data_IF_056790801355
#
_entry.id   IF_056790801355
#
_cell.length_a   1.000
_cell.length_b   1.000
_cell.length_c   1.000
_cell.angle_alpha   90.00
_cell.angle_beta   90.00
_cell.angle_gamma   90.00
#
_symmetry.space_group_name_H-M   'P 1'
#
loop_
_entity.id
_entity.type
_entity.pdbx_description
1 polymer ?
#
# COMPACT_ATOMS: atom_id res chain seq x y z
N UNK A 1 12.37 -37.28 8.25
CA UNK A 1 11.45 -36.35 7.86
C UNK A 1 10.87 -35.86 9.28
N UNK A 2 11.86 -34.94 9.59
CA UNK A 2 10.94 -33.45 10.68
C UNK A 2 9.68 -32.74 9.97
N UNK A 3 8.85 -33.30 10.71
CA UNK A 3 7.62 -32.33 10.32
C UNK A 3 7.88 -31.00 10.41
N UNK A 4 8.01 -30.23 9.17
CA UNK A 4 8.01 -28.90 8.86
C UNK A 4 6.53 -28.21 9.64
N UNK A 5 6.19 -28.40 10.86
CA UNK A 5 5.01 -28.12 11.38
C UNK A 5 5.71 -26.86 12.48
N UNK A 6 6.63 -25.85 11.75
CA UNK A 6 6.68 -24.51 12.60
C UNK A 6 5.39 -24.11 12.64
N UNK A 7 4.78 -23.91 13.40
CA UNK A 7 3.41 -23.10 13.87
C UNK A 7 3.75 -22.10 12.87
N UNK A 8 3.19 -21.87 11.79
CA UNK A 8 3.29 -20.25 10.87
C UNK A 8 1.87 -19.49 11.36
N UNK A 9 2.37 -18.25 12.16
CA UNK A 9 1.80 -17.64 12.98
C UNK A 9 1.17 -16.53 11.79
N UNK A 10 1.62 -16.80 10.60
CA UNK A 10 1.00 -16.40 9.19
C UNK A 10 0.09 -17.36 8.58
N UNK A 11 -1.11 -17.47 7.33
CA UNK A 11 -1.36 -18.22 6.78
C UNK A 11 -0.53 -18.16 5.64
N UNK A 12 0.57 -18.18 5.63
CA UNK A 12 1.85 -18.16 4.25
C UNK A 12 1.19 -18.69 3.05
N UNK A 13 0.86 -20.43 3.35
CA UNK A 13 0.83 -21.06 2.00
C UNK A 13 -0.97 -20.12 1.46
N UNK A 14 -2.04 -19.67 1.58
CA UNK A 14 -2.86 -18.87 1.43
C UNK A 14 -2.19 -17.48 1.05
N UNK A 15 -1.70 -16.80 1.43
CA UNK A 15 -1.35 -15.69 1.27
C UNK A 15 0.62 -15.60 -0.17
N UNK A 16 0.82 -16.46 0.16
CA UNK A 16 1.60 -16.63 -1.53
C UNK A 16 0.92 -17.02 -2.27
N UNK A 17 -0.55 -18.04 -2.26
CA UNK A 17 -0.85 -18.65 -3.95
C UNK A 17 -1.48 -16.61 -4.07
N UNK A 18 -1.85 -16.25 -3.20
CA UNK A 18 -2.78 -14.59 -3.80
C UNK A 18 -1.74 -13.62 -4.43
N UNK A 19 -0.61 -13.32 -3.52
CA UNK A 19 0.55 -13.02 -3.44
C UNK A 19 1.20 -13.04 -5.67
N UNK A 20 1.34 -14.88 -5.76
CA UNK A 20 1.35 -15.09 -6.94
C UNK A 20 0.55 -14.67 -8.00
N UNK A 21 -1.50 -14.77 -7.59
CA UNK A 21 -1.80 -14.64 -8.45
C UNK A 21 -1.41 -13.17 -9.13
N UNK A 22 -2.06 -12.53 -8.35
CA UNK A 22 -1.99 -10.72 -8.33
C UNK A 22 -0.53 -10.31 -9.23
N UNK A 23 0.98 -11.04 -8.90
CA UNK A 23 1.94 -10.93 -9.39
C UNK A 23 1.63 -11.61 -11.13
N UNK A 24 0.85 -12.76 -11.20
CA UNK A 24 0.32 -13.04 -12.70
C UNK A 24 -0.50 -12.08 -13.60
N UNK A 25 -1.35 -11.41 -12.91
CA UNK A 25 -2.00 -10.29 -13.19
C UNK A 25 -1.36 -9.18 -14.07
N UNK A 26 -0.69 -8.75 -12.94
CA UNK A 26 0.44 -7.67 -13.03
C UNK A 26 1.59 -7.88 -14.31
N UNK A 27 1.95 -9.29 -14.46
CA UNK A 27 2.81 -10.29 -15.59
C UNK A 27 2.20 -9.81 -16.68
N UNK A 28 0.67 -10.40 -16.96
CA UNK A 28 -0.27 -10.53 -18.12
C UNK A 28 -0.48 -9.08 -18.62
N UNK A 29 -0.44 -8.51 -17.38
CA UNK A 29 -0.22 -6.64 -17.73
C UNK A 29 0.44 -6.21 -18.54
N UNK A 30 1.81 -6.06 -18.08
CA UNK A 30 2.90 -5.97 -18.84
C UNK A 30 3.17 -6.01 -20.22
N UNK A 31 2.74 -7.69 -20.08
CA UNK A 31 2.87 -7.88 -21.64
C UNK A 31 1.85 -7.50 -22.92
N UNK A 32 0.66 -7.48 -22.24
CA UNK A 32 -0.87 -7.51 -23.02
C UNK A 32 -1.45 -5.90 -22.86
N UNK A 33 -1.12 -5.14 -22.11
CA UNK A 33 -1.95 -3.99 -21.65
C UNK A 33 -3.43 -4.00 -21.36
N UNK A 34 -3.45 -5.13 -20.51
CA UNK A 34 -5.49 -5.32 -20.40
C UNK A 34 -5.87 -4.15 -19.72
N UNK A 35 -7.08 -4.03 -20.07
CA UNK A 35 -8.05 -2.96 -19.62
C UNK A 35 -7.91 -3.08 -18.05
N UNK A 36 -8.07 -1.90 -17.71
CA UNK A 36 -8.50 -1.62 -16.19
C UNK A 36 -9.33 -2.16 -15.45
N UNK A 37 -10.67 -2.53 -15.97
CA UNK A 37 -11.32 -2.66 -15.39
C UNK A 37 -11.48 -4.42 -15.67
N UNK A 38 -10.67 -5.44 -16.59
CA UNK A 38 -10.42 -6.88 -16.11
C UNK A 38 -9.28 -7.00 -15.21
N UNK A 39 -8.49 -6.21 -14.96
CA UNK A 39 -7.40 -6.27 -13.79
C UNK A 39 -8.60 -6.05 -12.72
N UNK A 40 -9.28 -5.18 -12.51
CA UNK A 40 -9.75 -5.06 -11.29
C UNK A 40 -11.09 -6.36 -10.67
N UNK A 41 -11.37 -6.68 -12.02
CA UNK A 41 -12.27 -7.92 -11.80
C UNK A 41 -11.45 -9.11 -11.36
N UNK A 42 -9.73 -9.12 -12.53
CA UNK A 42 -9.51 -10.31 -11.53
C UNK A 42 -8.61 -9.92 -10.13
N UNK A 43 -8.29 -8.72 -9.81
CA UNK A 43 -7.66 -8.57 -8.56
C UNK A 43 -8.85 -8.94 -7.39
N UNK A 44 -10.01 -8.68 -7.80
CA UNK A 44 -11.10 -8.75 -6.64
C UNK A 44 -11.40 -10.25 -6.78
N UNK A 45 -11.52 -10.86 -7.78
CA UNK A 45 -11.90 -12.55 -8.22
C UNK A 45 -10.31 -13.26 -6.87
N UNK A 46 -9.61 -13.28 -7.13
CA UNK A 46 -8.17 -13.57 -6.94
C UNK A 46 -8.40 -13.15 -5.26
N UNK A 47 -9.14 -12.08 -4.56
CA UNK A 47 -8.85 -11.81 -3.33
C UNK A 47 -10.00 -12.79 -2.54
N UNK A 48 -10.77 -12.40 -3.02
CA UNK A 48 -12.30 -12.73 -2.80
C UNK A 48 -11.78 -14.54 -2.61
N UNK A 49 -11.57 -15.15 -3.22
CA UNK A 49 -11.00 -16.33 -2.97
C UNK A 49 -10.06 -17.07 -2.45
N UNK A 50 -9.11 -16.40 -2.16
CA UNK A 50 -7.88 -16.27 -0.84
C UNK A 50 -8.78 -15.91 0.48
N UNK A 51 -9.56 -15.13 0.68
CA UNK A 51 -9.98 -15.04 1.97
C UNK A 51 -11.57 -15.91 2.30
N UNK A 52 -12.20 -16.62 0.88
CA UNK A 52 -13.25 -17.50 1.71
C UNK A 52 -12.20 -18.71 2.05
N UNK A 53 -10.82 -19.17 1.33
CA UNK A 53 -10.13 -20.24 2.02
C UNK A 53 -9.35 -20.10 3.15
N UNK A 54 -9.23 -19.03 3.35
CA UNK A 54 -8.50 -18.78 4.58
C UNK A 54 -9.59 -17.16 5.74
N UNK A 55 -10.74 -17.44 6.18
CA UNK A 55 -11.33 -16.17 6.76
C UNK A 55 -10.10 -15.64 7.61
N UNK A 56 -9.70 -16.32 8.57
CA UNK A 56 -8.59 -15.69 9.71
C UNK A 56 -7.83 -13.93 8.75
N UNK A 57 -7.49 -13.90 7.86
CA UNK A 57 -7.31 -12.68 6.84
C UNK A 57 -8.24 -11.60 6.96
N UNK A 58 -9.33 -12.17 7.33
CA UNK A 58 -10.48 -10.79 7.59
C UNK A 58 -10.45 -10.69 8.77
N UNK A 59 -10.10 -9.80 9.41
CA UNK A 59 -10.85 -9.07 10.84
C UNK A 59 -11.88 -8.45 10.85
N UNK A 60 -12.72 -9.33 11.70
CA UNK A 60 -13.91 -9.29 12.42
C UNK A 60 -14.45 -7.53 12.89
N UNK A 61 -13.50 -7.41 13.52
CA UNK A 61 -13.43 -5.87 14.44
C UNK A 61 -12.07 -4.78 14.25
N UNK A 62 -12.52 -3.39 14.00
CA UNK A 62 -11.62 -2.26 13.63
C UNK A 62 -11.29 -2.10 14.92
N UNK A 63 -9.91 -2.30 15.12
CA UNK A 63 -9.14 -2.00 16.23
C UNK A 63 -8.79 -0.43 16.07
N UNK A 64 -8.72 0.91 16.99
CA UNK A 64 -8.22 1.63 16.91
C UNK A 64 -6.82 1.98 18.25
N UNK A 65 -6.09 2.74 17.68
CA UNK A 65 -5.21 3.10 18.96
C UNK A 65 -5.39 3.36 20.12
N UNK A 66 -6.70 4.34 20.23
CA UNK A 66 -7.04 4.85 21.46
C UNK A 66 -8.41 4.13 22.15
N UNK A 67 -8.25 2.80 21.77
CA UNK A 67 -8.74 1.69 22.83
C UNK A 67 -9.93 1.52 22.09
N UNK A 68 -10.65 2.17 20.85
CA UNK A 68 -11.80 1.84 20.18
C UNK A 68 -12.30 0.86 19.42
N UNK A 69 -12.93 -0.19 20.54
CA UNK A 69 -13.03 -1.69 19.21
C UNK A 69 -14.24 -1.60 17.97
N UNK A 70 -14.81 -1.95 17.10
CA UNK A 70 -15.95 -1.53 16.30
C UNK A 70 -16.01 -2.87 15.88
N UNK A 71 -16.68 -3.74 16.30
CA UNK A 71 -17.59 -5.25 15.15
C UNK A 71 -18.28 -4.52 14.34
N UNK A 72 -17.82 -5.86 13.06
CA UNK A 72 -18.49 -5.93 11.97
C UNK A 72 -19.17 -7.08 11.99
N UNK A 73 -20.86 -6.31 10.84
CA UNK A 73 -20.73 -7.47 10.34
C UNK A 73 -20.47 -8.82 9.38
N UNK A 74 -19.92 -10.06 9.76
CA UNK A 74 -18.95 -10.71 8.61
C UNK A 74 -19.07 -10.68 7.58
N UNK A 75 -20.29 -10.59 6.71
CA UNK A 75 -20.34 -10.54 5.21
C UNK A 75 -20.44 -8.96 4.89
N UNK A 76 -20.15 -8.42 5.96
CA UNK A 76 -19.31 -6.26 5.42
C UNK A 76 -18.23 -6.71 5.91
N UNK A 77 -17.27 -7.28 7.02
CA UNK A 77 -15.99 -7.43 6.88
C UNK A 77 -15.54 -7.58 6.28
N UNK A 78 -15.85 -8.89 5.07
CA UNK A 78 -14.96 -9.97 3.93
C UNK A 78 -14.94 -8.71 3.25
N UNK A 79 -16.48 -8.35 2.47
CA UNK A 79 -16.31 -7.15 1.23
C UNK A 79 -15.39 -6.20 1.19
N UNK A 80 -14.95 -5.27 2.76
CA UNK A 80 -14.56 -4.33 2.81
C UNK A 80 -13.43 -4.64 2.81
N UNK A 81 -12.73 -6.17 3.41
CA UNK A 81 -11.40 -6.25 3.38
C UNK A 81 -10.75 -6.59 2.05
N UNK A 82 -11.88 -7.02 1.12
CA UNK A 82 -11.02 -7.05 -0.13
C UNK A 82 -11.30 -6.00 -0.87
N UNK A 83 -12.39 -4.97 -0.80
CA UNK A 83 -11.84 -3.91 -1.19
C UNK A 83 -10.78 -2.87 -0.88
N UNK A 84 -10.70 -3.15 0.29
CA UNK A 84 -9.26 -2.45 0.76
C UNK A 84 -7.81 -3.42 0.08
N UNK A 85 -7.74 -4.33 0.36
CA UNK A 85 -6.63 -4.75 -0.37
C UNK A 85 -6.75 -4.45 -1.77
N UNK A 86 -7.63 -4.63 -2.65
CA UNK A 86 -7.53 -4.28 -4.14
C UNK A 86 -7.69 -2.76 -4.48
N UNK A 87 -8.07 -1.72 -3.63
CA UNK A 87 -7.75 -0.68 -3.50
C UNK A 87 -6.35 0.20 -3.22
N UNK A 88 -5.76 -1.18 -2.58
CA UNK A 88 -4.40 -0.70 -1.81
C UNK A 88 -3.38 -1.30 -2.48
N UNK A 89 -3.79 -2.21 -3.56
CA UNK A 89 -2.46 -2.75 -4.73
C UNK A 89 -2.69 -1.78 -6.08
N UNK A 90 -3.90 -1.31 -6.21
CA UNK A 90 -3.90 -0.10 -7.28
C UNK A 90 -3.59 1.09 -6.66
N UNK A 91 -4.03 1.62 -5.63
CA UNK A 91 -2.94 2.49 -5.25
C UNK A 91 -1.73 2.74 -4.94
N UNK A 92 -0.76 1.47 -4.89
CA UNK A 92 0.78 1.14 -4.68
C UNK A 92 1.12 1.57 -6.08
N UNK A 93 0.43 0.64 -7.25
CA UNK A 93 0.94 0.56 -8.61
C UNK A 93 0.83 2.28 -8.86
N UNK A 94 -0.32 2.99 -8.84
CA UNK A 94 -0.20 4.40 -9.08
C UNK A 94 0.88 5.40 -8.43
N UNK A 95 1.70 5.22 -7.20
CA UNK A 95 3.04 5.55 -6.79
C UNK A 95 3.92 5.51 -6.96
N UNK A 96 4.24 4.13 -7.89
CA UNK A 96 5.81 3.42 -8.88
C UNK A 96 5.62 4.17 -10.22
N UNK A 97 5.77 5.46 -10.40
CA UNK A 97 6.02 6.51 -11.65
C UNK A 97 7.56 7.17 -11.25
N UNK A 98 8.20 7.15 -10.22
CA UNK A 98 9.72 6.93 -10.08
C UNK A 98 10.52 6.31 -9.66
N UNK A 99 11.73 6.14 -10.13
CA UNK A 99 12.66 5.19 -9.09
C UNK A 99 12.80 5.33 -7.97
N UNK A 100 12.75 4.57 -7.03
CA UNK A 100 13.03 3.92 -5.80
C UNK A 100 11.54 4.55 -5.06
N UNK A 101 10.36 5.01 -5.39
CA UNK A 101 9.52 5.32 -4.30
C UNK A 101 8.66 3.93 -4.06
N UNK A 102 8.88 3.22 -5.14
CA UNK A 102 8.08 1.22 -4.71
C UNK A 102 8.98 0.67 -3.74
N UNK A 103 10.12 0.17 -3.94
CA UNK A 103 11.18 0.01 -3.03
C UNK A 103 12.04 0.69 -1.89
N UNK A 104 11.59 2.23 -1.49
CA UNK A 104 12.04 2.58 -0.16
C UNK A 104 10.58 2.20 0.61
N UNK A 105 9.60 2.39 0.03
CA UNK A 105 8.04 2.46 0.98
C UNK A 105 7.99 0.90 1.28
N UNK A 106 8.37 -0.01 0.45
CA UNK A 106 8.19 -1.62 0.63
C UNK A 106 9.44 -2.13 1.88
N UNK A 107 10.04 -1.51 1.20
CA UNK A 107 11.30 -1.79 2.43
C UNK A 107 10.71 -1.28 4.48
N UNK A 108 10.42 0.30 4.04
CA UNK A 108 9.50 1.26 5.57
C UNK A 108 8.34 -0.06 5.50
N UNK A 109 7.29 -0.31 4.88
CA UNK A 109 6.41 -1.54 5.05
C UNK A 109 6.94 -2.66 5.79
N UNK A 110 7.59 -2.95 5.54
CA UNK A 110 8.42 -4.54 5.24
C UNK A 110 8.82 -4.33 6.95
N UNK A 111 9.23 -3.41 7.60
CA UNK A 111 10.03 -2.91 8.72
C UNK A 111 9.25 -2.75 9.69
N UNK A 112 7.91 -1.59 9.86
CA UNK A 112 7.08 -1.35 10.50
C UNK A 112 6.14 -3.01 10.92
N UNK A 113 6.16 -3.59 9.74
CA UNK A 113 5.00 -5.11 10.21
C UNK A 113 5.75 -5.78 11.06
N UNK A 114 7.48 -5.85 10.45
CA UNK A 114 8.31 -6.83 11.47
C UNK A 114 8.53 -6.64 12.87
N UNK A 115 8.67 -4.83 13.09
CA UNK A 115 8.80 -4.80 14.08
C UNK A 115 7.75 -4.74 14.98
N UNK A 116 6.75 -4.99 14.82
CA UNK A 116 5.14 -4.55 15.36
C UNK A 116 4.14 -5.49 15.51
N UNK A 117 4.75 -6.45 14.47
CA UNK A 117 3.84 -7.39 14.48
C UNK A 117 4.31 -9.09 14.22
N UNK A 118 5.54 -8.86 14.18
CA UNK A 118 6.39 -10.42 13.93
C UNK A 118 6.25 -10.83 12.03
N UNK A 119 5.47 -10.28 11.71
CA UNK A 119 4.62 -10.43 10.62
C UNK A 119 5.29 -11.64 9.72
N UNK A 120 6.62 -11.49 9.64
CA UNK A 120 7.49 -12.78 8.99
C UNK A 120 8.04 -13.69 9.59
N UNK A 121 8.27 -14.60 9.83
CA UNK A 121 8.86 -15.71 10.19
C UNK A 121 10.83 -15.08 9.75
N UNK A 122 11.71 -14.77 10.83
CA UNK A 122 12.61 -14.33 10.10
C UNK A 122 13.32 -14.24 9.17
N UNK A 123 13.71 -15.55 8.59
CA UNK A 123 14.63 -15.78 7.51
C UNK A 123 13.97 -15.20 6.10
N UNK A 124 12.38 -15.52 5.99
CA UNK A 124 11.91 -14.83 5.01
C UNK A 124 12.07 -13.00 4.77
N UNK A 125 11.46 -12.48 6.17
CA UNK A 125 12.06 -11.35 6.34
C UNK A 125 13.44 -11.11 5.86
N UNK A 126 14.07 -11.54 5.93
CA UNK A 126 15.56 -11.15 5.69
C UNK A 126 16.09 -11.05 4.60
N UNK A 127 14.93 -12.36 3.57
CA UNK A 127 15.18 -12.29 2.11
C UNK A 127 14.15 -11.18 1.21
N UNK A 128 13.44 -10.91 2.08
CA UNK A 128 12.53 -10.15 1.20
C UNK A 128 13.29 -8.76 1.28
N UNK A 129 13.97 -8.17 2.62
CA UNK A 129 14.57 -7.21 2.60
C UNK A 129 15.89 -7.13 1.67
N UNK A 130 16.76 -8.50 1.57
CA UNK A 130 17.38 -8.24 0.19
C UNK A 130 16.99 -8.18 -0.77
N UNK A 131 16.01 -8.80 -1.24
CA UNK A 131 15.57 -8.83 -2.65
C UNK A 131 15.35 -7.38 -3.22
N UNK A 132 14.72 -6.64 -1.64
CA UNK A 132 14.00 -5.29 -2.37
C UNK A 132 15.21 -4.36 -2.23
N UNK A 133 16.33 -4.78 -1.37
CA UNK A 133 17.29 -3.51 -1.31
C UNK A 133 18.45 -3.27 -3.08
N UNK A 134 18.54 -4.56 -3.30
CA UNK A 134 19.04 -5.10 -4.59
C UNK A 134 18.30 -4.53 -5.78
N UNK A 135 16.86 -4.49 -5.30
CA UNK A 135 15.87 -4.16 -6.37
C UNK A 135 16.21 -2.74 -6.27
N UNK A 136 16.32 -1.96 -5.27
CA UNK A 136 16.00 -0.76 -5.02
C UNK A 136 17.20 0.18 -5.66
N UNK A 137 18.60 -0.63 -5.61
CA UNK A 137 19.62 0.20 -5.76
C UNK A 137 19.54 -0.21 -7.26
N UNK A 138 19.37 -0.97 -7.62
CA UNK A 138 19.10 -0.76 -9.26
C UNK A 138 18.01 0.05 -10.05
N UNK A 139 17.14 -0.21 -9.67
CA UNK A 139 16.26 0.88 -9.86
C UNK A 139 16.10 2.41 -9.49
N UNK A 140 16.82 2.49 -8.19
CA UNK A 140 17.40 4.08 -8.18
C UNK A 140 18.31 4.53 -9.40
N UNK A 141 19.47 3.49 -10.57
CA UNK A 141 20.33 3.47 -10.91
C UNK A 141 19.64 3.62 -12.53
N UNK A 142 18.45 3.18 -12.35
CA UNK A 142 17.39 3.07 -14.11
C UNK A 142 17.63 1.72 -14.51
N UNK A 143 18.30 1.11 -13.65
CA UNK A 143 18.91 -0.08 -14.51
C UNK A 143 17.29 -1.51 -14.66
N UNK A 144 16.31 -1.13 -13.70
CA UNK A 144 15.11 -2.50 -14.07
C UNK A 144 14.20 -1.42 -13.20
N UNK A 145 12.96 -1.78 -13.87
CA UNK A 145 11.54 -0.88 -13.63
C UNK A 145 10.68 -2.02 -12.59
N UNK A 146 9.92 -1.82 -11.87
CA UNK A 146 9.30 -2.91 -11.00
C UNK A 146 7.95 -3.77 -12.35
N UNK A 147 7.89 -2.81 -12.91
CA UNK A 147 6.38 -3.04 -13.80
C UNK A 147 5.04 -3.17 -12.80
N UNK A 148 3.92 -3.01 -13.68
CA UNK A 148 2.97 -3.61 -12.88
C UNK A 148 2.67 -5.10 -12.42
N UNK A 149 3.83 -6.27 -12.83
CA UNK A 149 3.75 -7.59 -12.05
C UNK A 149 4.99 -7.50 -10.81
N UNK A 150 6.18 -6.09 -10.47
CA UNK A 150 6.45 -5.71 -9.40
C UNK A 150 5.61 -4.87 -8.48
N UNK A 151 5.08 -4.30 -8.80
CA UNK A 151 4.18 -3.43 -8.05
C UNK A 151 2.94 -4.21 -7.37
N UNK A 152 2.34 -4.88 -8.12
CA UNK A 152 0.90 -5.96 -7.47
C UNK A 152 1.76 -7.26 -6.55
N UNK A 153 2.80 -7.29 -6.92
CA UNK A 153 3.76 -8.41 -5.90
C UNK A 153 3.96 -7.70 -4.52
N UNK A 154 4.32 -6.73 -4.44
CA UNK A 154 5.00 -5.95 -3.33
C UNK A 154 3.67 -5.68 -2.07
N UNK A 155 2.56 -4.94 -3.58
CA UNK A 155 1.54 -3.97 -2.68
C UNK A 155 0.43 -5.02 -2.61
N UNK A 156 0.34 -6.46 -2.77
CA UNK A 156 -0.70 -7.67 -2.24
C UNK A 156 0.27 -8.30 -1.08
N UNK A 157 1.67 -8.04 -0.73
CA UNK A 157 2.60 -8.95 0.42
C UNK A 157 2.30 -8.13 0.77
N UNK A 158 2.46 -7.22 0.89
CA UNK A 158 2.07 -5.48 2.15
C UNK A 158 1.14 -5.59 2.56
N UNK A 159 -0.24 -5.71 1.84
CA UNK A 159 -1.20 -5.64 2.10
C UNK A 159 -2.21 -6.89 2.95
N UNK A 160 -1.56 -8.05 2.33
CA UNK A 160 -2.20 -9.08 2.78
C UNK A 160 -1.37 -9.49 4.48
N UNK A 161 0.13 -8.59 4.62
CA UNK A 161 0.75 -9.05 6.02
C UNK A 161 0.13 -8.23 6.76
N UNK A 162 -0.23 -6.66 6.84
CA UNK A 162 -0.79 -5.91 7.56
C UNK A 162 -2.23 -6.48 7.64
N UNK A 163 -3.23 -6.85 6.47
CA UNK A 163 -4.63 -7.27 7.03
C UNK A 163 -4.80 -8.33 8.22
N UNK A 164 -3.51 -9.37 7.91
CA UNK A 164 -3.48 -10.36 8.57
C UNK A 164 -3.06 -10.21 10.36
N UNK A 165 -1.86 -8.57 10.72
CA UNK A 165 -1.44 -7.84 11.41
C UNK A 165 -2.32 -7.17 12.15
N UNK A 166 -3.41 -6.68 11.51
CA UNK A 166 -4.40 -6.28 12.19
C UNK A 166 -5.41 -7.21 12.76
N UNK A 167 -6.10 -8.17 12.16
CA UNK A 167 -7.08 -9.36 12.35
C UNK A 167 -6.51 -10.03 13.67
N UNK A 168 -5.02 -10.46 14.07
CA UNK A 168 -4.68 -10.63 14.87
C UNK A 168 -4.42 -9.71 16.48
N UNK A 169 -4.60 -8.53 15.69
CA UNK A 169 -4.86 -7.52 17.22
C UNK A 169 -3.26 -6.54 17.10
N UNK A 170 -2.50 -6.92 16.16
CA UNK A 170 -0.94 -6.45 16.55
C UNK A 170 -1.00 -4.44 16.26
N UNK A 171 -1.76 -4.95 15.02
CA UNK A 171 -1.93 -3.18 14.54
C UNK A 171 -2.91 -2.56 14.52
N UNK A 172 -3.23 -1.66 14.78
CA UNK A 172 -4.56 -0.95 14.51
C UNK A 172 -4.77 -0.57 13.31
N UNK A 173 -5.94 0.03 12.91
CA UNK A 173 -6.43 0.22 11.76
C UNK A 173 -6.20 1.57 11.19
N UNK A 174 -5.88 2.71 12.43
CA UNK A 174 -5.60 3.75 12.18
C UNK A 174 -3.79 4.07 12.32
N UNK A 175 -3.30 2.64 12.13
CA UNK A 175 -1.92 2.79 12.34
C UNK A 175 -1.50 1.75 10.98
N UNK A 176 -2.10 1.49 10.36
CA UNK A 176 -2.11 0.91 9.16
C UNK A 176 -2.62 2.11 7.83
N UNK A 177 -3.50 2.70 8.03
CA UNK A 177 -3.99 4.26 7.91
C UNK A 177 -2.84 5.01 7.55
N UNK A 178 -2.55 5.08 8.46
CA UNK A 178 -1.06 5.95 8.55
C UNK A 178 0.28 5.41 7.68
N UNK A 179 0.38 4.37 7.88
CA UNK A 179 1.89 3.92 7.13
C UNK A 179 1.55 3.81 5.45
N UNK A 180 0.14 3.61 5.46
CA UNK A 180 0.03 3.63 3.68
C UNK A 180 -0.78 4.93 3.62
N UNK A 181 -0.50 6.35 4.11
CA UNK A 181 -1.36 7.23 4.02
C UNK A 181 -1.03 7.70 2.40
N UNK A 182 0.55 7.45 1.65
CA UNK A 182 0.94 8.27 0.72
C UNK A 182 0.14 7.53 -0.31
N UNK A 183 0.10 6.01 -0.74
CA UNK A 183 -0.91 5.98 -1.82
C UNK A 183 -2.25 5.87 -1.40
N UNK A 184 -2.99 5.59 -0.30
CA UNK A 184 -4.19 5.98 -0.41
C UNK A 184 -4.60 7.30 -0.50
N UNK A 185 -3.65 8.28 0.22
CA UNK A 185 -4.27 9.93 -0.40
C UNK A 185 -4.00 10.59 -1.61
N UNK A 186 -2.84 10.18 -2.10
CA UNK A 186 -2.86 9.85 -3.70
C UNK A 186 -3.97 9.71 -4.61
N UNK A 187 -4.22 8.64 -4.37
CA UNK A 187 -5.37 7.76 -5.27
C UNK A 187 -6.18 8.37 -5.27
N UNK A 188 -7.13 8.41 -3.83
CA UNK A 188 -8.24 8.94 -3.12
C UNK A 188 -8.55 10.58 -3.91
N UNK A 189 -7.55 10.93 -3.49
CA UNK A 189 -7.31 12.76 -4.13
C UNK A 189 -7.54 12.84 -5.86
N UNK A 190 -7.18 11.96 -6.42
CA UNK A 190 -7.24 11.67 -7.91
C UNK A 190 -8.64 11.80 -8.24
N UNK A 191 -8.95 10.56 -7.55
CA UNK A 191 -10.74 9.80 -7.54
C UNK A 191 -11.55 11.27 -7.66
N UNK A 192 -11.28 11.57 -6.35
CA UNK A 192 -11.91 12.95 -6.11
C UNK A 192 -12.38 13.83 -6.82
N UNK A 193 -10.65 14.58 -7.54
CA UNK A 193 -11.07 15.37 -8.28
C UNK A 193 -11.35 14.94 -9.89
N UNK A 194 -10.95 13.84 -10.52
CA UNK A 194 -11.96 13.41 -11.68
C UNK A 194 -13.19 13.14 -11.36
N UNK A 195 -13.86 12.57 -10.04
CA UNK A 195 -15.18 12.65 -10.24
C UNK A 195 -15.99 13.93 -10.25
N UNK A 196 -15.31 15.01 -9.49
CA UNK A 196 -15.66 16.30 -9.55
C UNK A 196 -16.04 17.29 -10.44
N UNK A 197 -15.22 16.30 -11.87
CA UNK A 197 -15.15 17.18 -13.42
C UNK A 197 -15.37 16.23 -14.11
N UNK A 198 -16.32 15.26 -13.37
CA UNK A 198 -17.00 14.10 -14.74
C UNK A 198 -16.54 13.49 -15.71
N UNK A 199 -15.07 13.54 -15.15
CA UNK A 199 -14.15 12.30 -15.21
C UNK A 199 -14.13 10.64 -15.12
N UNK A 200 -13.94 9.68 -16.21
CA UNK A 200 -13.67 8.66 -15.96
C UNK A 200 -12.48 8.31 -14.47
N UNK A 201 -12.67 7.84 -13.34
CA UNK A 201 -11.83 7.14 -12.27
C UNK A 201 -10.33 6.42 -12.86
N UNK A 202 -10.46 5.77 -14.14
CA UNK A 202 -10.02 4.88 -14.92
C UNK A 202 -8.84 5.21 -16.00
N UNK A 203 -9.38 6.92 -16.57
CA UNK A 203 -8.11 7.40 -17.14
C UNK A 203 -7.30 7.44 -16.93
N UNK A 204 -5.90 7.37 -17.31
CA UNK A 204 -4.65 7.88 -17.16
C UNK A 204 -4.24 9.01 -17.17
N UNK A 205 -3.69 9.52 -16.25
CA UNK A 205 -2.93 10.83 -16.08
C UNK A 205 -1.78 11.34 -15.21
N UNK A 206 -0.93 12.63 -15.50
CA UNK A 206 -0.14 12.96 -14.70
C UNK A 206 -0.54 13.71 -13.21
N UNK A 207 -1.34 13.65 -12.61
CA UNK A 207 -2.52 14.83 -11.61
C UNK A 207 -2.16 13.88 -10.35
N UNK A 208 -1.26 12.73 -10.49
CA UNK A 208 -0.57 12.25 -9.11
C UNK A 208 0.39 13.32 -8.32
N UNK A 209 0.62 13.58 -6.92
CA UNK A 209 0.99 14.05 -6.40
C UNK A 209 2.38 14.18 -6.39
N UNK A 210 2.97 13.36 -6.52
CA UNK A 210 4.72 13.06 -6.81
C UNK A 210 4.53 13.68 -8.23
N UNK A 211 4.08 13.48 -9.20
CA UNK A 211 4.16 14.54 -10.43
C UNK A 211 4.42 15.71 -10.74
N UNK A 212 3.32 16.53 -9.30
CA UNK A 212 3.22 17.62 -9.32
C UNK A 212 4.43 18.15 -8.30
N UNK A 213 4.91 17.38 -7.58
CA UNK A 213 6.38 18.25 -6.44
C UNK A 213 7.24 18.32 -7.62
N UNK A 214 7.86 17.27 -8.35
CA UNK A 214 8.91 16.98 -9.02
C UNK A 214 9.18 17.56 -9.91
N UNK A 215 7.90 18.64 -10.63
CA UNK A 215 7.64 19.74 -11.77
C UNK A 215 7.96 20.61 -11.46
N UNK A 216 8.12 21.20 -9.96
CA UNK A 216 8.38 22.24 -9.27
C UNK A 216 9.47 22.49 -7.99
N UNK A 217 10.00 21.48 -7.27
CA UNK A 217 11.10 21.24 -6.65
C UNK A 217 12.01 20.38 -7.11
N UNK A 218 13.65 20.50 -6.80
CA UNK A 218 14.25 19.67 -6.76
C UNK A 218 14.21 18.31 -6.57
N UNK A 219 14.70 17.87 -7.57
CA UNK A 219 14.11 16.11 -7.01
C UNK A 219 14.56 15.68 -5.92
N UNK A 220 15.41 15.78 -5.25
CA UNK A 220 15.94 15.59 -3.99
C UNK A 220 14.91 16.00 -3.08
N UNK A 221 14.47 17.13 -2.88
CA UNK A 221 13.20 17.39 -2.11
C UNK A 221 12.03 17.42 -2.38
N UNK A 222 11.40 16.75 -3.55
CA UNK A 222 10.67 16.58 -3.88
C UNK A 222 10.37 15.10 -3.48
N UNK A 223 11.12 14.10 -3.29
CA UNK A 223 11.26 12.87 -3.02
C UNK A 223 11.44 13.02 -1.35
N UNK A 224 12.29 13.95 -0.79
CA UNK A 224 12.54 14.15 0.46
C UNK A 224 10.87 14.99 1.63
N UNK A 225 10.32 15.75 0.86
CA UNK A 225 8.74 16.09 1.17
C UNK A 225 7.40 14.96 1.08
N UNK A 226 7.81 14.20 -0.12
CA UNK A 226 6.90 13.02 -0.53
C UNK A 226 6.68 12.05 0.90
N UNK A 227 8.23 11.62 0.81
CA UNK A 227 9.06 10.70 1.77
C UNK A 227 8.14 10.94 3.32
N UNK A 228 8.63 12.20 4.13
CA UNK A 228 8.52 13.07 5.10
C UNK A 228 6.55 12.62 5.69
N UNK A 229 5.94 12.38 4.84
CA UNK A 229 4.50 12.68 4.76
C UNK A 229 3.94 10.96 5.69
N UNK A 230 5.02 10.13 5.23
CA UNK A 230 5.07 8.54 5.97
C UNK A 230 6.10 8.74 6.86
N UNK A 231 6.98 8.79 6.46
CA UNK A 231 8.56 7.81 7.38
C UNK A 231 8.43 8.54 8.93
N UNK A 232 8.29 9.84 8.81
CA UNK A 232 8.15 10.19 10.61
C UNK A 232 7.08 10.07 10.90
N UNK A 233 6.05 10.24 10.56
CA UNK A 233 4.53 9.59 11.64
C UNK A 233 4.69 8.54 11.42
N UNK A 234 5.03 7.43 10.56
CA UNK A 234 4.82 5.98 10.92
C UNK A 234 5.50 5.37 11.75
N UNK A 235 7.12 5.78 11.97
CA UNK A 235 7.88 5.63 13.18
C UNK A 235 7.33 5.97 14.45
N UNK A 236 6.76 7.34 14.56
CA UNK A 236 5.90 7.72 15.55
C UNK A 236 4.96 6.70 15.78
N UNK A 237 3.96 6.60 15.16
CA UNK A 237 3.14 5.41 15.38
C UNK A 237 3.46 4.11 16.19
N UNK A 238 5.02 3.54 15.88
CA UNK A 238 5.41 2.37 16.49
C UNK A 238 5.89 2.61 17.85
N UNK A 239 6.49 4.02 17.64
CA UNK A 239 7.41 4.51 18.67
C UNK A 239 6.10 5.01 20.23
N UNK A 240 4.79 5.56 19.84
CA UNK A 240 4.30 5.58 20.79
C UNK A 240 2.79 5.72 20.32
N UNK A 241 2.22 4.51 20.25
CA UNK A 241 1.35 4.12 19.31
C UNK A 241 -0.77 4.90 20.26
N UNK A 242 0.04 5.53 21.15
CA UNK A 242 -1.98 6.47 21.49
C UNK A 242 -1.31 7.62 20.83
N UNK A 243 -0.64 8.07 20.42
CA UNK A 243 -0.79 9.11 19.60
C UNK A 243 -1.13 8.94 18.00
N UNK A 244 -1.01 7.68 17.48
CA UNK A 244 -1.28 7.66 16.11
C UNK A 244 -2.28 8.57 15.86
N UNK A 245 -3.47 8.50 16.15
CA UNK A 245 -4.39 9.39 15.43
C UNK A 245 -4.13 10.70 14.91
N UNK A 246 -3.45 11.54 16.37
CA UNK A 246 -2.57 12.99 15.72
C UNK A 246 -1.53 12.82 14.60
N UNK A 247 -0.49 11.59 14.83
CA UNK A 247 0.22 11.35 13.46
C UNK A 247 -0.55 11.25 12.06
N UNK A 248 -1.96 10.54 12.29
CA UNK A 248 -2.65 10.59 10.98
C UNK A 248 -3.47 11.59 10.43
N UNK A 249 -3.63 12.47 11.13
CA UNK A 249 -4.10 14.25 11.35
C UNK A 249 -2.93 14.85 11.04
N UNK A 250 -1.96 14.82 11.40
CA UNK A 250 -0.61 15.64 10.74
C UNK A 250 -0.65 14.89 9.54
N UNK A 251 0.02 13.79 9.31
CA UNK A 251 0.14 13.25 8.04
C UNK A 251 -1.05 13.92 6.80
N UNK A 252 -2.06 13.89 7.29
CA UNK A 252 -3.06 14.16 6.13
C UNK A 252 -2.97 15.65 6.07
N UNK A 253 -2.95 16.38 6.97
CA UNK A 253 -3.03 17.79 7.47
C UNK A 253 -1.44 17.88 5.69
N UNK A 254 -0.55 17.82 6.22
CA UNK A 254 1.00 17.46 5.44
C UNK A 254 0.54 17.07 4.25
N UNK A 255 -0.35 16.81 3.67
CA UNK A 255 -0.24 16.44 2.07
C UNK A 255 -1.50 17.34 1.90
N UNK A 256 -2.59 17.64 2.59
CA UNK A 256 -3.44 18.57 1.89
C UNK A 256 -2.71 20.03 2.00
N UNK A 257 -1.96 20.26 2.45
CA UNK A 257 -0.81 21.64 2.47
C UNK A 257 0.00 21.57 0.87
N UNK A 258 1.11 20.10 1.00
CA UNK A 258 1.09 19.94 -0.74
C UNK A 258 0.48 19.94 -1.43
N UNK A 259 -0.57 19.27 -1.58
CA UNK A 259 -1.53 19.06 -2.57
C UNK A 259 -2.49 20.26 -2.98
N UNK A 260 -2.28 21.56 -2.37
CA UNK A 260 -2.74 23.13 -2.46
C UNK A 260 -1.96 23.82 -2.47
N UNK A 261 -0.56 23.47 -1.92
CA UNK A 261 0.34 24.75 -2.07
C UNK A 261 0.20 25.67 -3.87
N UNK A 262 0.62 26.84 -4.16
CA UNK A 262 0.68 27.47 -4.75
C UNK A 262 1.19 26.93 -6.34
N UNK A 263 2.26 26.18 -6.03
CA UNK A 263 3.22 25.41 -7.00
C UNK A 263 2.33 24.46 -7.62
N UNK A 264 0.50 24.26 -7.52
CA UNK A 264 -0.37 23.27 -7.76
C UNK A 264 -1.46 23.80 -8.53
N UNK A 265 -1.36 25.27 -8.54
CA UNK A 265 -2.55 25.61 -9.09
C UNK A 265 -2.16 26.34 -10.24
N UNK A 266 -0.68 26.75 -10.53
CA UNK A 266 0.28 27.27 -11.73
C UNK A 266 -0.28 26.21 -13.18
N UNK A 267 -0.57 24.67 -13.01
CA UNK A 267 -1.00 23.86 -13.80
C UNK A 267 -2.62 23.68 -14.30
N UNK A 268 -3.52 24.06 -12.99
CA UNK A 268 -5.20 23.88 -13.26
C UNK A 268 -5.47 24.82 -14.40
N UNK A 269 -4.52 25.97 -14.83
CA UNK A 269 -5.40 27.53 -15.88
C UNK A 269 -4.96 26.63 -17.11
N UNK A 270 -3.20 25.61 -17.10
CA UNK A 270 -3.25 25.01 -18.20
C UNK A 270 -3.88 23.90 -18.99
N UNK A 271 -4.93 23.15 -18.41
CA UNK A 271 -5.31 21.89 -18.93
C UNK A 271 -6.83 22.13 -19.07
#
# INVERSE_FOLDING_TARGET
MHSINADMQFPVKVGVILVACHYIIGLVDDRSDIDARLRLVLSTLATTAAFWLDPTLVALNLNFSWGINVGMVPAFAFVAAALVLVSFIFAVNLIDGRNGILAGYAMLWLTLLQVTADALPMGYYVTAMLCCGAFLIANMRGLVFAGDSGAYLVACTIGVLGLHAHAEGHVSIDQLLLWFIVPVFDAGRVLAVRLGRGQSPFRGGRDHLHHVLWDHVSHRWAGALYASATLVPSVLSVMVPSLTALWLIAAVAWLLVLSTSPVFFAKLRTV
#
